data_IF_070086007634
#
_entry.id   IF_070086007634
#
_cell.length_a   1.000
_cell.length_b   1.000
_cell.length_c   1.000
_cell.angle_alpha   90.00
_cell.angle_beta   90.00
_cell.angle_gamma   90.00
#
_symmetry.space_group_name_H-M   'P 1'
#
loop_
_entity.id
_entity.type
_entity.pdbx_description
1 polymer ?
#
# COMPACT_ATOMS: atom_id res chain seq x y z
N UNK A 1 -2.75 7.02 -5.94
CA UNK A 1 -2.16 7.72 -7.05
C UNK A 1 -0.74 7.66 -6.80
N UNK A 2 -0.34 8.72 -5.72
CA UNK A 2 1.14 8.36 -6.02
C UNK A 2 2.64 7.77 -6.16
N UNK A 3 2.39 6.85 -5.71
CA UNK A 3 3.00 5.12 -5.23
C UNK A 3 3.01 5.59 -6.98
N UNK A 4 1.95 4.95 -8.28
CA UNK A 4 2.57 4.47 -9.63
C UNK A 4 3.11 5.28 -10.24
N UNK A 5 2.38 6.72 -9.79
CA UNK A 5 3.29 8.04 -10.68
C UNK A 5 5.08 8.01 -10.04
N UNK A 6 5.61 7.46 -8.56
CA UNK A 6 6.71 7.49 -8.23
C UNK A 6 7.38 6.24 -8.91
N UNK A 7 6.53 5.04 -9.39
CA UNK A 7 7.12 4.17 -9.97
C UNK A 7 7.23 4.26 -11.12
N UNK A 8 6.69 4.80 -12.22
CA UNK A 8 7.21 5.78 -13.44
C UNK A 8 8.62 6.03 -13.20
N UNK A 9 8.72 7.18 -12.37
CA UNK A 9 10.00 8.16 -12.39
C UNK A 9 10.97 7.34 -12.13
N UNK A 10 10.56 6.34 -11.22
CA UNK A 10 12.09 5.11 -10.91
C UNK A 10 12.32 4.34 -12.16
N UNK A 11 11.19 4.01 -13.03
CA UNK A 11 11.52 3.22 -13.94
C UNK A 11 12.52 4.35 -15.00
N UNK A 12 11.89 5.06 -15.22
CA UNK A 12 12.79 6.21 -15.80
C UNK A 12 14.16 6.91 -15.62
N UNK A 13 14.46 6.86 -14.23
CA UNK A 13 15.52 7.24 -13.33
C UNK A 13 16.35 5.82 -13.95
N UNK A 14 15.91 4.86 -13.82
CA UNK A 14 16.80 3.50 -14.19
C UNK A 14 17.06 3.53 -16.02
N UNK A 15 16.28 3.87 -16.55
CA UNK A 15 16.64 4.38 -17.66
C UNK A 15 18.11 4.64 -18.62
N UNK A 16 17.55 6.17 -17.69
CA UNK A 16 19.25 7.05 -17.31
C UNK A 16 20.38 6.28 -16.81
N UNK A 17 20.27 5.23 -16.00
CA UNK A 17 21.56 4.66 -15.11
C UNK A 17 21.77 3.65 -16.17
N UNK A 18 21.04 3.06 -17.37
CA UNK A 18 21.75 1.88 -17.94
C UNK A 18 22.14 3.11 -19.07
N UNK A 19 21.63 3.82 -19.75
CA UNK A 19 22.77 4.71 -20.14
C UNK A 19 23.82 5.15 -20.06
N UNK A 20 23.97 6.12 -18.37
CA UNK A 20 25.35 6.01 -18.46
C UNK A 20 25.91 4.75 -17.78
N UNK A 21 25.98 3.94 -17.92
CA UNK A 21 26.26 2.38 -17.17
C UNK A 21 27.69 2.60 -17.80
N UNK A 22 28.61 3.26 -18.81
CA UNK A 22 29.92 3.49 -19.22
C UNK A 22 30.48 4.11 -18.40
N UNK A 23 29.86 4.59 -17.58
CA UNK A 23 30.82 5.40 -16.81
C UNK A 23 31.79 3.78 -15.46
N UNK A 24 31.19 2.63 -15.60
CA UNK A 24 31.80 2.09 -15.02
C UNK A 24 32.97 1.14 -15.50
N UNK A 25 33.31 1.84 -16.64
CA UNK A 25 34.62 0.90 -17.30
C UNK A 25 35.66 1.58 -16.73
N UNK A 26 35.75 2.90 -16.15
CA UNK A 26 36.64 3.57 -16.14
C UNK A 26 36.44 3.26 -14.01
N UNK A 27 37.80 2.59 -13.82
CA UNK A 27 38.45 2.27 -12.60
C UNK A 27 39.20 3.67 -11.72
N UNK A 28 39.17 4.15 -11.19
CA UNK A 28 39.96 5.11 -10.47
C UNK A 28 40.64 4.26 -8.28
N UNK A 29 41.56 3.30 -8.17
CA UNK A 29 42.13 3.16 -7.69
C UNK A 29 43.35 3.58 -6.80
N UNK A 30 43.03 4.43 -5.64
CA UNK A 30 44.17 4.80 -4.71
C UNK A 30 44.65 3.89 -3.46
N UNK A 31 45.43 3.42 -3.09
CA UNK A 31 46.11 2.59 -1.69
C UNK A 31 47.13 3.00 -1.16
N UNK A 32 46.84 3.64 0.03
CA UNK A 32 47.76 3.72 1.17
C UNK A 32 48.16 2.71 2.11
N UNK A 33 49.29 2.46 1.97
CA UNK A 33 50.05 1.11 2.88
C UNK A 33 51.07 1.88 4.06
N UNK A 34 50.86 2.25 5.35
CA UNK A 34 51.77 2.15 6.25
C UNK A 34 51.87 0.61 7.25
N UNK A 35 53.17 0.52 7.68
CA UNK A 35 53.77 -0.53 8.33
C UNK A 35 54.94 -1.00 8.35
N UNK A 36 55.48 -1.51 9.35
CA UNK A 36 56.87 -2.39 9.56
C UNK A 36 57.12 -3.57 8.56
N UNK A 37 57.68 -3.54 7.43
CA UNK A 37 58.34 -5.05 6.80
C UNK A 37 59.58 -5.74 7.57
N UNK A 38 59.60 -6.82 8.05
CA UNK A 38 60.17 -8.14 8.25
C UNK A 38 60.90 -8.51 7.70
N UNK A 39 62.45 -8.25 7.13
CA UNK A 39 63.01 -8.94 5.68
C UNK A 39 63.63 -10.09 6.39
N UNK A 40 62.74 -11.23 5.67
CA UNK A 40 63.67 -12.66 6.71
C UNK A 40 65.05 -12.98 5.41
N UNK A 41 66.22 -12.39 5.76
CA UNK A 41 67.08 -12.84 4.99
C UNK A 41 68.14 -14.61 5.40
N UNK A 42 68.43 -15.36 4.39
CA UNK A 42 69.06 -16.48 4.33
C UNK A 42 70.44 -16.68 4.27
N UNK A 43 71.43 -16.71 5.45
CA UNK A 43 72.65 -16.20 5.11
C UNK A 43 73.20 -17.44 5.21
N UNK A 44 73.76 -18.00 4.09
CA UNK A 44 75.09 -19.58 4.14
C UNK A 44 76.33 -18.84 4.76
N UNK A 45 76.31 -19.67 6.57
CA UNK A 45 77.90 -19.58 6.38
C UNK A 45 78.50 -20.20 6.45
N UNK A 46 79.76 -20.76 5.69
CA UNK A 46 80.42 -21.77 5.59
C UNK A 46 80.12 -23.54 6.59
N UNK A 47 79.31 -23.21 6.56
CA UNK A 47 78.19 -25.02 6.75
C UNK A 47 77.35 -25.14 6.17
N UNK A 48 77.13 -26.43 5.56
CA UNK A 48 75.94 -26.94 4.46
C UNK A 48 74.31 -26.54 5.51
N UNK A 49 74.64 -25.85 6.44
CA UNK A 49 73.40 -25.75 7.47
C UNK A 49 72.49 -24.08 7.11
N UNK A 50 71.46 -24.20 6.62
CA UNK A 50 71.00 -22.56 6.66
C UNK A 50 70.42 -22.26 8.27
N UNK A 51 71.28 -21.27 8.30
CA UNK A 51 71.07 -20.44 9.74
C UNK A 51 70.11 -19.56 9.16
N UNK A 52 68.62 -19.46 9.45
CA UNK A 52 67.64 -18.33 9.69
C UNK A 52 68.20 -16.97 10.54
N UNK A 53 68.42 -16.10 9.72
CA UNK A 53 68.82 -14.57 10.70
C UNK A 53 67.79 -13.90 10.44
N UNK A 54 66.96 -13.63 11.29
CA UNK A 54 65.58 -12.08 11.20
C UNK A 54 66.56 -11.37 11.65
N UNK A 55 66.73 -10.14 10.68
CA UNK A 55 67.16 -9.08 10.94
C UNK A 55 66.20 -8.12 10.75
N UNK A 56 65.40 -8.05 12.08
CA UNK A 56 64.22 -6.54 12.19
C UNK A 56 64.77 -5.42 11.89
N UNK A 57 64.81 -5.25 10.76
CA UNK A 57 64.99 -3.60 10.54
C UNK A 57 63.75 -3.12 10.70
N UNK A 58 63.22 -2.68 11.98
CA UNK A 58 62.12 -1.46 12.15
C UNK A 58 62.01 -0.50 11.67
N UNK A 59 62.10 -0.61 9.89
CA UNK A 59 61.94 0.79 9.73
C UNK A 59 60.27 0.99 8.97
N UNK A 60 60.56 2.01 9.25
CA UNK A 60 58.69 2.23 8.96
C UNK A 60 58.54 2.67 7.62
N UNK A 61 57.99 1.82 6.83
CA UNK A 61 57.84 1.95 5.40
C UNK A 61 56.37 2.56 5.12
N UNK A 62 56.31 4.04 4.74
CA UNK A 62 54.92 3.84 3.81
C UNK A 62 55.17 4.11 2.19
N UNK A 63 53.86 3.66 1.74
CA UNK A 63 53.77 3.55 0.31
C UNK A 63 52.28 3.66 -0.38
N UNK A 64 52.43 4.47 -1.13
CA UNK A 64 51.27 4.75 -1.92
C UNK A 64 51.76 4.57 -3.33
N UNK A 65 49.92 4.06 -3.81
CA UNK A 65 50.24 3.26 -5.40
C UNK A 65 48.46 4.62 -5.49
N UNK A 66 48.42 4.93 -6.78
CA UNK A 66 47.49 5.57 -7.73
C UNK A 66 47.98 4.69 -8.83
N UNK A 67 46.41 4.16 -9.15
CA UNK A 67 45.78 3.35 -10.43
C UNK A 67 44.86 4.17 -10.94
N UNK A 68 44.15 3.90 -12.75
CA UNK A 68 43.44 4.14 -13.56
C UNK A 68 43.64 2.40 -13.86
N UNK A 69 42.34 2.22 -13.83
CA UNK A 69 42.06 1.13 -14.76
C UNK A 69 40.60 1.22 -15.96
N UNK A 70 40.60 0.77 -17.23
CA UNK A 70 39.57 0.70 -18.28
C UNK A 70 39.30 -0.43 -18.30
N UNK A 71 38.29 -1.53 -18.16
CA UNK A 71 38.07 -2.16 -18.60
C UNK A 71 36.44 -2.59 -19.29
N UNK A 72 35.90 -2.83 -20.53
CA UNK A 72 35.04 -3.07 -21.34
C UNK A 72 34.77 -4.48 -21.00
N UNK A 73 33.30 -4.91 -20.55
CA UNK A 73 33.13 -5.96 -20.51
C UNK A 73 32.86 -6.17 -22.14
N UNK A 74 32.99 -7.34 -23.08
CA UNK A 74 32.21 -7.62 -24.14
C UNK A 74 30.73 -7.86 -24.08
N UNK A 75 29.89 -8.31 -23.37
CA UNK A 75 28.80 -8.79 -23.17
C UNK A 75 27.73 -7.25 -22.86
N UNK A 76 28.53 -6.39 -22.34
CA UNK A 76 28.14 -4.88 -22.42
C UNK A 76 28.05 -4.23 -23.70
N UNK A 77 28.82 -4.29 -24.37
CA UNK A 77 28.84 -4.10 -26.08
C UNK A 77 27.92 -4.37 -26.71
N UNK A 78 28.32 -5.50 -27.06
CA UNK A 78 26.80 -6.81 -27.40
C UNK A 78 25.35 -6.26 -27.03
N UNK A 79 25.25 -6.66 -25.66
CA UNK A 79 23.56 -6.44 -25.34
C UNK A 79 23.47 -5.18 -24.51
N UNK A 80 23.98 -3.70 -24.71
CA UNK A 80 23.90 -2.61 -24.67
C UNK A 80 22.39 -2.01 -25.20
N UNK A 81 21.82 -2.60 -26.35
CA UNK A 81 20.74 -2.09 -26.91
C UNK A 81 19.92 -2.53 -26.11
N UNK A 82 20.06 -3.63 -25.94
CA UNK A 82 18.79 -5.06 -25.96
C UNK A 82 18.57 -4.35 -24.53
N UNK A 83 19.46 -3.93 -23.35
CA UNK A 83 18.83 -3.49 -22.04
C UNK A 83 18.49 -2.79 -21.97
N UNK A 84 18.77 -1.35 -23.36
CA UNK A 84 18.12 -0.53 -23.00
C UNK A 84 16.37 -0.49 -23.62
N UNK A 85 16.24 -1.65 -24.70
CA UNK A 85 15.52 -1.77 -24.99
C UNK A 85 14.49 -2.68 -24.20
N UNK A 86 14.46 -3.44 -23.90
CA UNK A 86 14.09 -3.73 -22.52
C UNK A 86 13.63 -2.79 -21.22
N UNK A 87 14.84 -1.78 -20.62
CA UNK A 87 13.98 -0.79 -20.14
C UNK A 87 13.36 -0.20 -20.30
N UNK A 88 13.23 0.54 -21.33
CA UNK A 88 11.88 0.97 -22.01
C UNK A 88 10.47 -0.29 -22.26
N UNK A 89 10.63 -0.95 -22.55
CA UNK A 89 9.40 -1.91 -22.05
C UNK A 89 8.90 -1.96 -20.52
N UNK A 90 9.94 -2.02 -20.04
CA UNK A 90 9.39 -1.96 -18.28
C UNK A 90 8.71 -0.69 -17.97
N UNK A 91 9.15 0.54 -18.20
CA UNK A 91 8.27 1.91 -18.23
C UNK A 91 7.06 1.45 -19.14
N UNK A 92 6.88 0.94 -20.40
CA UNK A 92 5.36 1.07 -20.97
C UNK A 92 4.89 0.46 -19.85
N UNK A 93 5.15 -1.25 -19.75
CA UNK A 93 4.24 -2.14 -19.06
C UNK A 93 4.05 -1.25 -17.38
N UNK A 94 4.97 -0.52 -17.19
CA UNK A 94 4.51 0.37 -15.67
C UNK A 94 3.46 1.16 -15.75
N UNK A 95 3.31 1.78 -17.43
CA UNK A 95 2.30 3.03 -17.45
C UNK A 95 1.12 1.84 -17.63
N UNK A 96 0.95 0.93 -18.31
CA UNK A 96 -0.21 0.05 -18.33
C UNK A 96 -0.96 -0.48 -17.04
N UNK A 97 0.27 -0.79 -16.01
CA UNK A 97 0.03 -1.00 -14.97
C UNK A 97 -0.72 0.29 -13.79
N UNK A 98 -0.22 1.21 -14.22
CA UNK A 98 -1.10 2.38 -13.68
C UNK A 98 -2.36 2.85 -14.35
N UNK A 99 -2.23 2.85 -15.95
CA UNK A 99 -3.84 2.55 -16.40
C UNK A 99 -4.59 1.66 -16.15
N UNK A 100 -4.71 0.48 -15.44
CA UNK A 100 -5.26 -0.50 -15.68
C UNK A 100 -5.56 -0.41 -13.67
N UNK A 101 -4.84 0.22 -12.88
CA UNK A 101 -5.08 0.94 -11.77
C UNK A 101 -6.15 1.83 -11.44
N UNK A 102 -5.82 3.16 -12.46
CA UNK A 102 -6.97 3.40 -12.91
C UNK A 102 -8.82 3.03 -13.46
N UNK A 103 -8.45 2.02 -14.26
CA UNK A 103 -9.81 1.57 -14.65
C UNK A 103 -10.28 0.61 -13.53
N UNK A 104 -9.44 -0.22 -12.41
CA UNK A 104 -9.99 -0.93 -11.45
C UNK A 104 -10.59 0.12 -10.23
N UNK A 105 -10.12 1.56 -10.19
CA UNK A 105 -10.61 2.26 -9.32
C UNK A 105 -11.92 3.00 -9.55
N UNK A 106 -12.03 2.95 -11.34
CA UNK A 106 -13.09 3.64 -11.45
C UNK A 106 -14.40 2.75 -11.43
N UNK A 107 -14.16 1.62 -11.86
CA UNK A 107 -15.06 0.35 -11.03
C UNK A 107 -15.27 0.60 -9.96
N UNK A 108 -14.19 -0.03 -8.74
CA UNK A 108 -14.97 0.14 -7.85
C UNK A 108 -15.78 1.81 -7.28
N UNK A 109 -15.81 2.74 -8.22
CA UNK A 109 -16.73 4.00 -7.27
C UNK A 109 -17.98 3.34 -8.11
N UNK A 110 -18.08 3.09 -9.49
CA UNK A 110 -19.04 2.70 -10.23
C UNK A 110 -20.00 1.65 -9.53
N UNK A 111 -19.56 0.71 -8.99
CA UNK A 111 -20.17 -0.29 -7.86
C UNK A 111 -20.46 0.09 -6.63
N UNK A 112 -19.47 1.02 -5.71
CA UNK A 112 -20.33 1.78 -4.81
C UNK A 112 -21.03 2.76 -5.10
N UNK A 113 -21.18 3.39 -5.91
CA UNK A 113 -22.41 4.10 -6.13
C UNK A 113 -23.43 3.16 -6.33
N UNK A 114 -23.42 2.12 -7.59
CA UNK A 114 -24.28 1.66 -8.23
C UNK A 114 -25.06 1.00 -6.25
N UNK A 115 -24.50 0.18 -5.85
CA UNK A 115 -24.77 0.08 -4.10
C UNK A 115 -25.52 0.66 -3.34
N UNK A 116 -25.18 1.95 -3.29
CA UNK A 116 -25.77 3.37 -2.86
C UNK A 116 -27.29 3.18 -3.17
N UNK A 117 -27.20 3.78 -4.34
CA UNK A 117 -28.63 3.80 -4.98
C UNK A 117 -29.76 2.62 -4.95
N UNK A 118 -29.27 1.56 -4.94
CA UNK A 118 -29.57 0.54 -4.58
C UNK A 118 -30.57 0.18 -3.37
N UNK A 119 -29.24 0.49 -2.23
CA UNK A 119 -29.89 0.50 -0.94
C UNK A 119 -30.87 1.68 -0.78
N UNK A 120 -30.85 3.14 -1.37
CA UNK A 120 -31.57 4.23 -1.23
C UNK A 120 -33.36 3.51 -1.60
N UNK A 121 -33.32 2.46 -2.85
CA UNK A 121 -34.51 2.08 -3.59
C UNK A 121 -35.05 1.74 -2.29
N UNK A 122 -34.04 0.61 -1.68
CA UNK A 122 -34.69 -1.14 -0.53
C UNK A 122 -35.13 0.34 0.67
N UNK A 123 -34.72 1.14 0.70
CA UNK A 123 -34.81 1.72 2.19
C UNK A 123 -36.05 2.43 2.13
N UNK A 124 -36.59 2.82 0.63
CA UNK A 124 -37.68 3.25 0.83
C UNK A 124 -38.88 2.14 0.75
N UNK A 125 -38.55 1.53 0.47
CA UNK A 125 -39.40 -0.23 0.19
C UNK A 125 -39.98 -0.45 2.17
N UNK A 126 -38.64 -0.42 2.53
CA UNK A 126 -38.10 -0.71 3.96
C UNK A 126 -38.93 0.32 5.33
N UNK A 127 -39.19 1.58 4.72
CA UNK A 127 -39.96 2.84 5.39
C UNK A 127 -41.46 2.44 5.29
N UNK A 128 -42.19 2.29 4.10
CA UNK A 128 -43.55 2.19 3.36
C UNK A 128 -43.73 0.97 4.29
N UNK A 129 -43.15 -0.17 4.61
CA UNK A 129 -43.70 -1.57 4.93
C UNK A 129 -43.72 -0.99 6.62
N UNK A 130 -42.75 -0.33 7.05
CA UNK A 130 -42.58 -0.21 8.76
C UNK A 130 -44.19 0.48 8.75
N UNK A 131 -44.05 1.87 8.01
CA UNK A 131 -45.75 2.42 8.43
C UNK A 131 -46.61 1.38 8.51
N UNK A 132 -46.47 0.76 7.11
CA UNK A 132 -48.22 -0.25 7.04
C UNK A 132 -48.17 -0.76 7.99
N UNK A 133 -46.85 -1.54 8.72
CA UNK A 133 -47.39 -2.53 9.73
C UNK A 133 -47.45 -1.79 11.24
N UNK A 134 -46.65 -0.30 11.19
CA UNK A 134 -47.45 0.14 12.50
C UNK A 134 -48.71 0.69 12.64
N UNK A 135 -49.05 1.21 11.19
CA UNK A 135 -50.70 1.24 11.48
C UNK A 135 -51.62 0.27 11.50
N UNK A 136 -51.34 -0.98 10.91
CA UNK A 136 -51.98 -2.01 11.15
C UNK A 136 -51.68 -2.65 12.42
N UNK A 137 -50.65 -2.21 13.15
CA UNK A 137 -50.79 -2.74 14.37
C UNK A 137 -51.30 -2.17 15.71
N UNK A 138 -51.73 -0.57 15.25
CA UNK A 138 -52.28 0.86 15.76
C UNK A 138 -54.02 -0.01 15.57
N UNK A 139 -54.46 -0.35 14.04
CA UNK A 139 -56.01 -0.99 14.38
C UNK A 139 -56.40 -2.30 14.94
N UNK A 140 -54.99 -2.78 14.71
CA UNK A 140 -55.53 -4.52 15.71
C UNK A 140 -55.40 -4.22 17.69
N UNK A 141 -54.76 -3.10 17.70
CA UNK A 141 -54.71 -2.17 19.55
C UNK A 141 -55.52 -2.00 19.47
N UNK A 142 -56.51 -1.25 18.94
CA UNK A 142 -58.13 -0.28 18.83
C UNK A 142 -59.03 -1.58 18.97
N UNK A 143 -58.99 -2.80 18.10
CA UNK A 143 -60.00 -3.45 17.82
C UNK A 143 -59.81 -4.68 19.16
N UNK A 144 -58.97 -4.99 19.56
CA UNK A 144 -58.36 -6.21 20.94
C UNK A 144 -59.31 -4.89 22.22
N UNK A 145 -58.98 -3.95 22.36
CA UNK A 145 -59.58 -3.07 23.39
C UNK A 145 -60.91 -2.84 23.44
N UNK A 146 -61.67 -3.12 21.76
CA UNK A 146 -63.07 -3.31 21.97
C UNK A 146 -63.54 -4.44 22.24
N UNK A 147 -62.62 -5.40 22.65
CA UNK A 147 -62.69 -6.77 22.75
C UNK A 147 -63.19 -7.79 20.97
N UNK A 148 -63.12 -7.53 20.31
CA UNK A 148 -62.96 -7.77 19.15
C UNK A 148 -61.99 -8.59 18.29
N UNK A 149 -60.64 -8.67 18.76
CA UNK A 149 -59.71 -9.86 18.53
C UNK A 149 -58.96 -10.38 19.77
N UNK A 150 -58.55 -11.71 19.73
CA UNK A 150 -57.57 -12.16 21.18
C UNK A 150 -56.21 -11.62 20.93
N UNK A 151 -55.83 -11.82 21.88
CA UNK A 151 -54.23 -11.06 22.84
C UNK A 151 -53.62 -12.21 21.51
N UNK A 152 -54.05 -13.27 20.99
CA UNK A 152 -52.80 -14.09 20.12
C UNK A 152 -52.57 -12.96 18.88
N UNK A 153 -53.53 -12.43 18.21
CA UNK A 153 -53.39 -11.37 16.95
C UNK A 153 -53.12 -10.72 17.50
N UNK A 154 -53.09 -9.87 18.35
CA UNK A 154 -52.00 -8.67 18.74
C UNK A 154 -51.08 -9.08 19.26
N UNK A 155 -50.20 -9.89 19.80
CA UNK A 155 -49.19 -10.36 19.63
C UNK A 155 -47.93 -10.39 18.26
N UNK A 156 -48.90 -11.56 17.12
CA UNK A 156 -48.63 -11.22 15.71
C UNK A 156 -48.11 -10.31 15.21
N UNK A 157 -49.36 -9.49 15.28
CA UNK A 157 -49.53 -8.03 15.02
C UNK A 157 -48.13 -7.22 15.13
N UNK A 158 -48.10 -6.74 16.63
CA UNK A 158 -46.77 -6.68 17.28
C UNK A 158 -45.20 -7.55 16.74
N UNK A 159 -45.32 -8.60 16.65
CA UNK A 159 -44.03 -9.18 15.86
C UNK A 159 -43.75 -9.01 14.65
N UNK A 160 -44.91 -8.60 13.70
CA UNK A 160 -44.71 -8.29 12.39
C UNK A 160 -43.72 -6.70 12.56
N UNK A 161 -44.49 -5.50 13.33
CA UNK A 161 -44.39 -4.42 13.14
C UNK A 161 -43.01 -4.57 13.67
N UNK A 162 -41.96 -5.37 14.91
CA UNK A 162 -40.97 -5.38 15.07
C UNK A 162 -40.29 -5.75 14.23
N UNK A 163 -40.83 -6.81 13.11
CA UNK A 163 -39.71 -7.20 12.30
C UNK A 163 -39.54 -5.95 10.93
N UNK A 164 -40.58 -5.17 10.54
CA UNK A 164 -40.47 -4.13 10.07
C UNK A 164 -39.52 -3.14 10.07
N UNK A 165 -40.03 -2.89 11.53
CA UNK A 165 -39.02 -1.79 12.10
C UNK A 165 -37.83 -2.25 12.33
N UNK A 166 -36.99 -3.71 12.37
CA UNK A 166 -35.72 -4.37 12.38
C UNK A 166 -35.08 -4.05 10.70
N UNK A 167 -36.09 -4.48 9.98
CA UNK A 167 -35.39 -4.40 8.95
C UNK A 167 -35.61 -2.84 8.06
N UNK A 168 -35.81 -2.21 8.71
CA UNK A 168 -35.95 -0.23 8.21
C UNK A 168 -34.62 0.04 8.74
N UNK A 169 -34.01 -0.50 9.84
CA UNK A 169 -32.91 0.06 10.18
C UNK A 169 -31.59 -1.00 10.02
N UNK A 170 -31.74 -2.25 9.64
CA UNK A 170 -30.70 -2.63 9.07
C UNK A 170 -30.43 -1.98 7.67
N UNK A 171 -31.39 -1.70 6.84
CA UNK A 171 -30.90 -1.64 6.01
C UNK A 171 -30.85 0.13 5.80
N UNK A 172 -31.27 0.80 6.20
CA UNK A 172 -30.36 2.43 6.74
C UNK A 172 -28.97 2.17 7.03
N UNK A 173 -28.63 1.41 8.08
CA UNK A 173 -27.25 0.39 7.81
C UNK A 173 -26.73 0.25 6.94
N UNK A 174 -27.16 -0.17 6.15
CA UNK A 174 -26.25 -0.91 4.87
C UNK A 174 -26.23 0.41 3.80
N UNK A 175 -26.96 1.25 4.02
CA UNK A 175 -27.02 2.79 3.30
C UNK A 175 -25.86 3.74 3.33
N UNK A 176 -25.83 3.48 4.87
CA UNK A 176 -24.48 4.45 5.59
C UNK A 176 -22.92 3.96 4.84
N UNK A 177 -23.39 3.11 5.66
CA UNK A 177 -22.39 1.85 4.96
C UNK A 177 -21.74 2.33 3.54
N UNK A 178 -22.71 2.17 2.68
CA UNK A 178 -22.21 1.91 1.18
C UNK A 178 -21.94 3.79 0.50
N UNK A 179 -22.34 4.48 1.48
CA UNK A 179 -22.22 5.97 1.23
C UNK A 179 -21.05 6.22 1.86
N UNK A 180 -20.35 5.58 2.76
CA UNK A 180 -18.69 6.13 3.29
C UNK A 180 -18.20 5.34 2.85
N UNK A 181 -18.30 3.85 2.05
CA UNK A 181 -17.34 3.32 1.03
C UNK A 181 -17.03 4.39 0.02
N UNK A 182 -18.77 4.96 -1.07
CA UNK A 182 -18.21 5.93 -1.44
C UNK A 182 -17.59 6.91 -1.51
N UNK A 183 -17.83 7.85 -0.41
CA UNK A 183 -16.89 8.67 0.44
C UNK A 183 -15.37 8.66 0.03
N UNK A 184 -14.98 7.22 0.74
CA UNK A 184 -13.74 7.05 0.88
C UNK A 184 -13.12 7.17 -0.40
N UNK A 185 -13.89 6.06 -1.18
CA UNK A 185 -13.11 6.26 -2.42
C UNK A 185 -13.10 7.45 -3.38
N UNK A 186 -14.20 8.28 -3.22
CA UNK A 186 -14.17 10.04 -4.08
C UNK A 186 -13.16 10.65 -3.18
N UNK A 187 -13.05 10.57 -1.99
CA UNK A 187 -12.42 11.72 -1.19
C UNK A 187 -13.34 12.89 -0.70
N UNK A 188 -14.48 12.67 -1.36
CA UNK A 188 -15.62 13.99 -1.48
C UNK A 188 -16.53 13.59 -0.08
N UNK A 189 -16.38 14.22 0.34
CA UNK A 189 -17.95 14.14 1.78
C UNK A 189 -18.83 14.17 0.98
N UNK A 190 -19.87 13.49 1.11
CA UNK A 190 -21.06 12.72 0.61
C UNK A 190 -22.43 13.15 1.99
N UNK A 191 -21.88 12.95 3.22
CA UNK A 191 -23.04 12.94 4.19
C UNK A 191 -22.16 14.28 5.10
N UNK A 192 -23.44 15.14 4.76
CA UNK A 192 -23.00 16.53 5.83
C UNK A 192 -23.05 16.71 7.18
N UNK A 193 -24.13 15.48 7.96
CA UNK A 193 -24.00 15.23 9.43
C UNK A 193 -23.12 14.27 9.44
N UNK A 194 -22.35 13.89 10.72
CA UNK A 194 -21.88 12.88 11.26
C UNK A 194 -23.22 12.03 12.05
N UNK A 195 -23.72 10.95 11.07
CA UNK A 195 -24.92 10.29 12.04
C UNK A 195 -24.24 10.01 13.22
N UNK A 196 -24.53 10.60 14.07
CA UNK A 196 -24.15 10.39 15.84
C UNK A 196 -24.72 8.85 16.11
N UNK A 197 -24.39 7.93 16.50
CA UNK A 197 -24.37 6.61 16.91
C UNK A 197 -24.84 7.67 18.73
N UNK A 198 -26.05 6.66 18.54
CA UNK A 198 -26.35 6.72 20.43
C UNK A 198 -25.37 6.15 20.92
N UNK A 199 -24.81 6.79 21.66
CA UNK A 199 -23.82 6.02 23.07
C UNK A 199 -22.63 6.47 22.81
N UNK A 200 -21.73 7.11 22.36
CA UNK A 200 -20.43 7.81 22.10
C UNK A 200 -20.58 8.93 22.53
N UNK A 201 -20.34 9.79 23.63
CA UNK A 201 -20.44 11.16 23.39
C UNK A 201 -18.34 11.01 23.85
N UNK A 202 -18.12 11.96 22.57
CA UNK A 202 -16.73 12.63 22.63
C UNK A 202 -16.47 13.43 23.50
N UNK A 203 -15.96 12.86 25.17
CA UNK A 203 -15.18 13.83 26.03
C UNK A 203 -13.81 14.23 25.36
N UNK A 204 -14.47 15.25 25.22
CA UNK A 204 -12.85 16.11 24.13
C UNK A 204 -11.68 16.18 25.46
N UNK A 205 -10.61 15.87 25.94
CA UNK A 205 -9.33 16.34 26.68
C UNK A 205 -9.20 17.64 26.89
N UNK A 206 -9.85 17.77 27.98
CA UNK A 206 -9.58 19.28 28.27
C UNK A 206 -8.09 20.04 28.77
N UNK A 207 -7.48 20.76 27.97
CA UNK A 207 -5.93 20.90 27.63
C UNK A 207 -5.95 22.02 28.65
N UNK A 208 -5.54 21.66 30.34
CA UNK A 208 -4.58 23.02 31.15
C UNK A 208 -3.06 23.24 30.10
#
# INVERSE_FOLDING_TARGET
MEYYNKAVEIQERELKNVRRNWQHYFKINANYNYGSSDIYNQNYQDSNIPIWTTTTTGREQSWWNVGASFSIPLDEIFNRRNKIKQQKKRIENTQYDLDRWYDELRMKIIDAYTTAVEQLSILRSAAEAKITSEAQYRMTEVDFVKGKLDAQTLSRQKSLENSATREYEQVRRNLNDALLRLEILTHTPIINKPISMPGVSKEAPETE
#
